data_IF_615751389278
#
_entry.id   IF_615751389278
#
_cell.length_a   1.000
_cell.length_b   1.000
_cell.length_c   1.000
_cell.angle_alpha   90.00
_cell.angle_beta   90.00
_cell.angle_gamma   90.00
#
_symmetry.space_group_name_H-M   'P 1'
#
loop_
_entity.id
_entity.type
_entity.pdbx_description
1 polymer ?
#
# COMPACT_ATOMS: atom_id res chain seq x y z
N UNK A 1 -26.83 6.34 -6.55
CA UNK A 1 -25.97 6.16 -5.17
C UNK A 1 -24.30 5.76 -5.38
N UNK A 2 -23.54 6.60 -5.93
CA UNK A 2 -22.28 6.58 -6.18
C UNK A 2 -21.31 5.42 -5.43
N UNK A 3 -20.67 4.77 -6.35
CA UNK A 3 -19.84 3.43 -6.07
C UNK A 3 -19.24 4.07 -4.96
N UNK A 4 -19.12 4.27 -3.91
CA UNK A 4 -18.47 3.55 -2.89
C UNK A 4 -17.35 2.79 -2.72
N UNK A 5 -15.72 3.30 -3.52
CA UNK A 5 -14.75 2.22 -3.17
C UNK A 5 -13.92 3.03 -3.11
N UNK A 6 -12.74 1.97 -2.14
CA UNK A 6 -11.42 2.68 -1.79
C UNK A 6 -10.35 2.36 -2.75
N UNK A 7 -9.19 2.96 -3.07
CA UNK A 7 -8.55 2.39 -3.99
C UNK A 7 -7.02 2.08 -3.50
N UNK A 8 -6.15 1.08 -3.78
CA UNK A 8 -5.47 0.18 -3.01
C UNK A 8 -4.14 0.57 -4.04
N UNK A 9 -3.16 1.12 -3.74
CA UNK A 9 -1.90 1.38 -4.75
C UNK A 9 -1.24 0.22 -3.98
N UNK A 10 -0.42 -0.53 -4.94
CA UNK A 10 0.35 -1.28 -4.80
C UNK A 10 1.43 -1.86 -5.68
N UNK A 11 2.74 -2.23 -5.71
CA UNK A 11 4.02 -2.01 -5.84
C UNK A 11 3.82 -4.17 -6.75
N UNK A 12 3.46 -3.57 -7.98
CA UNK A 12 3.32 -5.02 -8.61
C UNK A 12 4.71 -5.84 -9.04
N UNK A 13 5.96 -4.74 -9.03
CA UNK A 13 7.17 -5.20 -8.95
C UNK A 13 7.44 -6.40 -7.75
N UNK A 14 6.80 -6.26 -7.16
CA UNK A 14 7.69 -6.80 -5.26
C UNK A 14 6.36 -8.12 -5.55
N UNK A 15 7.11 -9.21 -5.60
CA UNK A 15 6.80 -10.91 -5.11
C UNK A 15 5.35 -10.59 -4.25
N UNK A 16 5.94 -10.42 -2.59
CA UNK A 16 5.21 -10.08 -2.01
C UNK A 16 3.90 -9.59 -1.87
N UNK A 17 3.77 -8.41 -2.35
CA UNK A 17 2.78 -7.29 -2.77
C UNK A 17 1.75 -7.56 -3.23
N UNK A 18 2.37 -8.41 -4.75
CA UNK A 18 1.81 -8.71 -5.71
C UNK A 18 1.18 -10.04 -5.49
N UNK A 19 1.15 -11.07 -3.87
CA UNK A 19 0.90 -12.30 -3.40
C UNK A 19 -0.31 -12.01 -2.50
N UNK A 20 0.20 -10.53 -2.12
CA UNK A 20 -0.59 -9.92 -1.00
C UNK A 20 -2.24 -9.39 -2.18
N UNK A 21 -1.93 -8.90 -3.20
CA UNK A 21 -3.16 -8.23 -3.87
C UNK A 21 -3.98 -9.39 -4.72
N UNK A 22 -3.30 -10.76 -5.07
CA UNK A 22 -3.76 -11.75 -5.03
C UNK A 22 -4.89 -12.05 -4.45
N UNK A 23 -4.31 -12.58 -3.39
CA UNK A 23 -4.99 -13.02 -2.36
C UNK A 23 -6.33 -11.89 -2.14
N UNK A 24 -5.69 -10.47 -1.99
CA UNK A 24 -7.28 -9.70 -1.33
C UNK A 24 -8.25 -9.41 -2.51
N UNK A 25 -7.81 -9.93 -4.40
CA UNK A 25 -8.67 -9.81 -5.29
C UNK A 25 -9.55 -10.62 -4.84
N UNK A 26 -9.27 -12.25 -4.31
CA UNK A 26 -10.04 -13.30 -4.27
C UNK A 26 -11.24 -13.14 -3.61
N UNK A 27 -10.79 -12.46 -1.71
CA UNK A 27 -11.67 -12.45 -0.94
C UNK A 27 -12.24 -10.75 -0.79
N UNK A 28 -12.22 -10.20 -1.92
CA UNK A 28 -12.74 -8.73 -1.34
C UNK A 28 -13.75 -8.84 -1.62
N UNK A 29 -15.05 -7.83 -1.17
CA UNK A 29 -16.18 -7.82 -1.47
C UNK A 29 -16.95 -6.92 -2.22
N UNK A 30 -16.63 -6.80 -3.25
CA UNK A 30 -16.58 -5.55 -4.48
C UNK A 30 -16.32 -3.87 -4.44
N UNK A 31 -15.74 -3.76 -3.34
CA UNK A 31 -15.89 -2.33 -2.65
C UNK A 31 -14.14 -1.41 -2.46
N UNK A 32 -13.13 -2.57 -3.18
CA UNK A 32 -11.29 -2.29 -2.92
C UNK A 32 -11.19 -2.42 -4.65
N UNK A 33 -10.93 -1.10 -5.13
CA UNK A 33 -10.37 -1.56 -6.39
C UNK A 33 -8.29 -1.39 -6.23
N UNK A 34 -7.89 -1.85 -7.03
CA UNK A 34 -6.57 -2.15 -6.93
C UNK A 34 -5.85 -1.47 -8.32
N UNK A 35 -4.71 -0.21 -7.68
CA UNK A 35 -3.62 0.53 -8.43
C UNK A 35 -2.62 0.03 -8.53
N UNK A 36 -1.44 -0.81 -9.62
CA UNK A 36 -0.47 -0.82 -9.67
C UNK A 36 0.18 0.33 -10.30
N UNK A 37 1.11 0.91 -9.26
CA UNK A 37 2.00 1.71 -9.10
C UNK A 37 2.63 2.43 -10.33
N UNK A 38 3.25 1.07 -11.16
CA UNK A 38 3.86 0.82 -12.36
C UNK A 38 3.20 1.43 -13.51
N UNK A 39 2.05 1.41 -13.65
CA UNK A 39 1.01 1.39 -14.20
C UNK A 39 0.37 2.61 -14.60
N UNK A 40 0.22 3.65 -13.15
CA UNK A 40 0.58 4.93 -12.95
C UNK A 40 1.04 5.83 -13.71
N UNK A 41 0.87 6.65 -14.56
CA UNK A 41 1.83 7.59 -15.09
C UNK A 41 1.84 8.95 -13.91
N UNK A 42 3.17 9.57 -13.76
CA UNK A 42 3.15 10.34 -13.04
C UNK A 42 2.58 12.08 -13.51
N UNK A 43 1.90 12.60 -12.42
CA UNK A 43 1.19 14.02 -12.92
C UNK A 43 0.12 13.65 -13.22
N UNK A 44 -1.01 12.68 -12.93
CA UNK A 44 -2.63 12.94 -12.53
C UNK A 44 -2.38 13.50 -11.13
N UNK A 45 -2.94 14.75 -11.48
CA UNK A 45 -2.56 15.76 -10.10
C UNK A 45 -3.75 15.35 -8.86
N UNK A 46 -2.98 14.67 -7.57
CA UNK A 46 -3.60 14.48 -6.68
C UNK A 46 -2.82 13.01 -6.49
N UNK A 47 -2.30 12.39 -6.88
CA UNK A 47 -1.37 11.28 -6.47
C UNK A 47 0.04 11.61 -5.54
N UNK A 48 0.47 11.06 -4.90
CA UNK A 48 1.84 11.26 -3.83
C UNK A 48 2.39 10.82 -4.82
N UNK A 49 4.20 10.85 -4.62
CA UNK A 49 5.24 11.23 -5.64
C UNK A 49 5.82 9.42 -5.83
N UNK A 50 5.72 8.86 -7.31
CA UNK A 50 5.71 7.31 -7.41
C UNK A 50 6.73 6.75 -6.12
N UNK A 51 8.09 7.66 -5.85
CA UNK A 51 8.81 7.00 -4.71
C UNK A 51 7.80 6.76 -3.56
N UNK A 52 7.02 7.87 -2.70
CA UNK A 52 6.21 7.62 -1.51
C UNK A 52 5.64 6.79 -1.89
N UNK A 53 4.70 6.49 -2.99
CA UNK A 53 4.08 5.16 -3.69
C UNK A 53 4.64 4.08 -3.56
N UNK A 54 5.89 3.94 -3.63
CA UNK A 54 6.85 2.57 -4.01
C UNK A 54 7.30 1.99 -2.51
N UNK A 55 7.44 3.26 -1.39
CA UNK A 55 8.05 3.41 -0.57
C UNK A 55 6.85 2.68 0.71
N UNK A 56 5.77 3.23 0.99
CA UNK A 56 4.91 3.17 2.06
C UNK A 56 3.72 2.48 1.08
N UNK A 57 2.81 1.35 1.86
CA UNK A 57 1.55 1.22 1.05
C UNK A 57 0.48 2.28 1.22
N UNK A 58 -0.30 2.77 0.13
CA UNK A 58 -0.84 3.52 0.14
C UNK A 58 -2.64 3.30 -0.37
N UNK A 59 -3.37 3.88 0.24
CA UNK A 59 -4.96 3.46 0.19
C UNK A 59 -5.72 4.85 0.04
N UNK A 60 -6.23 5.31 -1.23
CA UNK A 60 -7.17 6.39 -0.83
C UNK A 60 -8.59 5.89 -0.76
N UNK A 61 -9.51 6.36 0.61
CA UNK A 61 -10.61 6.19 0.32
C UNK A 61 -11.52 7.17 -0.15
N UNK A 62 -12.90 6.37 -0.28
CA UNK A 62 -13.89 6.93 -1.39
C UNK A 62 -14.04 8.43 -1.22
N UNK A 63 -13.54 8.98 0.00
CA UNK A 63 -13.63 10.43 0.53
C UNK A 63 -12.83 11.28 -0.02
N UNK A 64 -11.52 10.44 -0.44
CA UNK A 64 -10.48 11.03 -0.96
C UNK A 64 -9.19 10.94 0.04
N UNK A 65 -9.67 10.60 1.14
CA UNK A 65 -8.51 10.83 2.41
C UNK A 65 -7.40 9.39 2.03
N UNK A 66 -6.35 10.00 2.12
CA UNK A 66 -5.33 8.96 2.01
C UNK A 66 -5.04 8.39 3.23
N UNK A 67 -4.94 7.24 3.50
CA UNK A 67 -4.73 5.91 4.29
C UNK A 67 -3.13 5.04 4.16
N UNK A 68 -1.72 5.33 4.76
CA UNK A 68 -0.45 5.62 4.79
C UNK A 68 -0.20 4.29 5.29
N UNK A 69 0.94 3.31 4.71
CA UNK A 69 1.25 2.35 6.01
C UNK A 69 0.67 0.94 6.50
N UNK A 70 0.93 0.66 7.37
CA UNK A 70 0.39 -0.52 8.17
C UNK A 70 -0.91 -0.28 8.60
N UNK A 71 -1.49 1.01 8.75
CA UNK A 71 -3.25 1.23 8.33
C UNK A 71 -3.89 0.88 7.09
N UNK A 72 -3.17 0.96 6.19
CA UNK A 72 -3.19 0.90 4.51
C UNK A 72 -3.77 -0.32 4.39
N UNK A 73 -2.67 -1.28 4.86
CA UNK A 73 -3.08 -3.01 5.22
C UNK A 73 -4.41 -3.64 5.68
N UNK A 74 -4.07 -2.87 7.21
CA UNK A 74 -5.54 -3.27 7.55
C UNK A 74 -6.93 -2.72 7.17
N UNK A 75 -6.91 -1.38 6.81
CA UNK A 75 -8.07 -1.44 6.02
C UNK A 75 -8.70 -1.75 4.76
N UNK A 76 -7.55 -2.58 3.78
CA UNK A 76 -7.33 -3.16 2.73
C UNK A 76 -7.96 -4.81 2.94
N UNK A 77 -7.48 -5.26 4.22
CA UNK A 77 -8.24 -6.20 4.68
C UNK A 77 -9.26 -6.64 5.05
N UNK A 78 -9.84 -5.45 5.46
CA UNK A 78 -10.80 -5.13 6.16
C UNK A 78 -12.43 -4.90 5.30
N UNK A 79 -11.82 -5.34 3.75
CA UNK A 79 -13.10 -5.21 2.58
C UNK A 79 -12.68 -6.65 2.30
N UNK A 80 -12.62 -7.33 3.28
CA UNK A 80 -12.72 -9.24 3.44
C UNK A 80 -12.98 -9.61 4.22
N UNK A 81 -13.88 -11.17 4.59
CA UNK A 81 -14.54 -11.53 5.50
C UNK A 81 -13.12 -11.77 6.85
N UNK A 82 -12.21 -11.40 6.19
CA UNK A 82 -11.17 -11.69 7.33
C UNK A 82 -10.39 -10.08 8.12
N UNK A 83 -11.15 -9.42 7.40
CA UNK A 83 -10.29 -8.38 8.19
C UNK A 83 -10.41 -7.55 9.63
N UNK A 84 -11.19 -8.53 10.39
CA UNK A 84 -11.35 -8.46 12.04
C UNK A 84 -10.23 -9.47 12.38
N UNK A 85 -9.54 -10.14 11.86
CA UNK A 85 -7.64 -10.61 12.24
C UNK A 85 -6.51 -9.43 12.21
N UNK A 86 -7.04 -8.58 11.34
CA UNK A 86 -5.84 -7.43 11.19
C UNK A 86 -6.43 -6.18 12.20
N UNK A 87 -7.36 -6.44 12.57
CA UNK A 87 -7.97 -4.93 13.72
C UNK A 87 -7.01 -4.97 14.86
N UNK A 88 -6.44 -6.02 15.45
CA UNK A 88 -5.74 -5.70 16.56
C UNK A 88 -4.70 -5.19 16.64
N UNK A 89 -3.23 -5.20 14.98
CA UNK A 89 -2.55 -4.47 14.82
C UNK A 89 -3.00 -2.66 14.95
N UNK A 90 -3.93 -2.34 15.23
CA UNK A 90 -4.35 -0.86 15.09
C UNK A 90 -4.74 -0.63 16.86
N UNK A 91 -4.57 -1.30 17.42
CA UNK A 91 -3.89 -1.40 19.56
C UNK A 91 -2.94 -0.78 19.59
N UNK A 92 -3.26 0.55 20.46
CA UNK A 92 -1.91 1.45 20.77
C UNK A 92 -1.07 0.51 21.09
N UNK A 93 -0.82 -0.11 21.66
CA UNK A 93 0.68 -0.78 22.51
C UNK A 93 1.20 -1.82 21.14
N UNK A 94 0.24 -2.40 20.46
CA UNK A 94 0.75 -3.69 19.03
C UNK A 94 0.65 -2.46 17.61
N UNK A 95 0.11 -1.19 18.17
CA UNK A 95 0.53 -0.39 16.67
C UNK A 95 1.85 0.55 16.70
N UNK A 96 2.54 0.65 17.78
CA UNK A 96 3.53 1.00 18.20
C UNK A 96 4.79 0.16 17.75
N UNK A 97 4.94 -0.85 18.03
CA UNK A 97 5.55 -2.19 17.16
C UNK A 97 5.15 -2.50 16.19
N UNK A 98 4.38 -3.09 15.90
CA UNK A 98 3.98 -3.46 14.49
C UNK A 98 4.32 -2.05 13.59
N UNK A 99 4.09 -1.04 13.73
CA UNK A 99 4.39 0.06 12.50
C UNK A 99 5.77 0.06 12.63
N UNK A 100 6.28 0.32 13.52
CA UNK A 100 7.81 -0.17 13.28
C UNK A 100 8.74 -1.08 12.80
N UNK A 101 8.16 -2.15 12.72
CA UNK A 101 8.02 -3.11 12.20
C UNK A 101 8.37 -3.12 10.75
N UNK A 102 7.02 -3.05 10.46
CA UNK A 102 6.99 -2.58 9.16
C UNK A 102 7.50 -1.79 8.26
N UNK A 103 7.45 -0.99 9.34
CA UNK A 103 8.79 0.82 8.41
C UNK A 103 9.97 0.22 8.22
N UNK A 104 10.83 -0.78 9.07
CA UNK A 104 12.10 -0.87 8.34
C UNK A 104 12.07 -2.19 7.63
N UNK A 105 10.90 -3.12 7.95
CA UNK A 105 11.02 -3.74 6.23
C UNK A 105 10.50 -2.82 5.05
N UNK A 106 9.46 -2.25 4.95
CA UNK A 106 9.10 -1.51 4.04
C UNK A 106 10.29 -0.69 3.30
N UNK A 107 10.84 0.14 4.15
CA UNK A 107 12.37 0.90 3.88
C UNK A 107 13.31 0.06 3.36
N UNK A 108 13.73 -1.46 4.09
CA UNK A 108 14.72 -2.33 3.78
C UNK A 108 14.36 -3.04 2.42
N UNK A 109 12.91 -3.24 2.07
CA UNK A 109 12.33 -3.86 0.74
C UNK A 109 12.49 -2.37 -0.20
N UNK A 110 12.52 -1.06 -0.38
CA UNK A 110 12.58 -0.02 -1.23
C UNK A 110 14.25 0.01 -1.45
N UNK A 111 14.80 0.03 -0.39
CA UNK A 111 16.26 -0.16 -0.30
C UNK A 111 16.78 -1.03 -1.87
N UNK A 112 16.57 -2.42 -1.43
CA UNK A 112 16.70 -3.58 -1.89
C UNK A 112 16.41 -3.16 -3.32
N UNK A 113 15.12 -3.04 -3.91
CA UNK A 113 14.26 -2.87 -4.88
C UNK A 113 14.55 -1.64 -6.06
N UNK A 114 15.16 -0.44 -5.44
CA UNK A 114 15.15 0.79 -6.18
C UNK A 114 16.09 2.16 -5.13
N UNK A 115 16.68 1.80 -4.14
CA UNK A 115 17.86 2.88 -3.67
C UNK A 115 19.47 2.33 -4.63
N UNK A 116 19.74 1.24 -5.19
CA UNK A 116 20.25 0.35 -6.12
C UNK A 116 20.32 1.63 -7.98
N UNK A 117 18.84 1.77 -8.23
CA UNK A 117 18.85 2.54 -9.06
C UNK A 117 18.84 4.09 -9.32
N UNK A 118 18.90 4.44 -8.02
CA UNK A 118 18.83 6.05 -7.85
C UNK A 118 20.38 6.32 -7.89
N UNK A 119 21.54 5.28 -7.61
CA UNK A 119 22.90 5.74 -7.43
C UNK A 119 23.59 5.86 -8.74
N UNK A 120 22.76 5.38 -9.64
CA UNK A 120 23.53 4.95 -10.95
C UNK A 120 23.14 6.87 -11.92
N UNK A 121 22.00 7.01 -11.78
CA UNK A 121 21.47 8.56 -12.05
C UNK A 121 21.81 9.61 -12.06
N UNK A 122 23.14 9.63 -10.89
CA UNK A 122 23.76 10.99 -10.17
C UNK A 122 25.34 10.86 -10.66
N UNK A 123 26.00 9.96 -11.56
CA UNK A 123 27.04 9.68 -12.16
C UNK A 123 27.19 10.34 -13.73
N UNK A 124 26.07 10.36 -13.82
CA UNK A 124 26.01 11.09 -15.64
C UNK A 124 26.08 12.17 -15.29
#
# INVERSE_FOLDING_TARGET
MEPRYDTLFYDGQCPLCAKEIRTLRKLQRGNLIFADIHEQRDGSGNLPSHEALLRRLHLMTWTGEWVIGLPANVRAWSHTPYGFLFKPLLWPGIFQIASRIYGRWADKRYERKYACAIGDNRAA
#
